data_IF_953446281833
#
_entry.id   IF_953446281833
#
_cell.length_a   1.000
_cell.length_b   1.000
_cell.length_c   1.000
_cell.angle_alpha   90.00
_cell.angle_beta   90.00
_cell.angle_gamma   90.00
#
_symmetry.space_group_name_H-M   'P 1'
#
loop_
_entity.id
_entity.type
_entity.pdbx_description
1 polymer ?
#
# COMPACT_ATOMS: atom_id res chain seq x y z
N UNK A 1 41.01 36.87 0.79
CA UNK A 1 39.88 36.06 1.01
C UNK A 1 39.32 35.60 1.87
N UNK A 2 39.22 35.21 2.55
CA UNK A 2 38.66 34.50 4.02
C UNK A 2 37.35 33.46 3.54
N UNK A 3 37.63 32.19 2.94
CA UNK A 3 36.44 31.25 2.89
C UNK A 3 35.77 31.13 4.22
N UNK A 4 34.69 31.80 4.75
CA UNK A 4 34.06 31.33 5.61
C UNK A 4 33.19 30.13 5.11
N UNK A 5 33.51 29.15 5.88
CA UNK A 5 32.71 27.85 5.76
C UNK A 5 31.80 28.06 7.12
N UNK A 6 30.58 28.26 6.14
CA UNK A 6 29.19 28.35 6.84
C UNK A 6 28.80 27.01 7.61
N UNK A 7 28.87 26.37 8.95
CA UNK A 7 28.84 25.28 9.28
C UNK A 7 27.27 25.26 9.99
N UNK A 8 26.33 24.55 9.27
CA UNK A 8 25.01 24.87 10.36
C UNK A 8 24.68 22.74 10.68
N UNK A 9 24.60 23.11 12.06
CA UNK A 9 23.90 22.16 12.86
C UNK A 9 22.50 21.57 12.47
N UNK A 10 22.85 20.29 12.52
CA UNK A 10 21.49 19.69 11.93
C UNK A 10 20.88 19.71 13.37
N UNK A 11 19.51 20.31 13.54
CA UNK A 11 18.75 20.27 15.08
C UNK A 11 17.80 18.69 14.76
N UNK A 12 18.05 17.57 16.29
CA UNK A 12 16.97 17.08 16.13
C UNK A 12 15.47 17.72 15.90
N UNK A 13 14.71 16.47 15.06
CA UNK A 13 13.22 17.14 14.95
C UNK A 13 12.32 15.84 15.60
N UNK A 14 11.15 16.20 16.24
CA UNK A 14 10.23 14.83 16.34
C UNK A 14 9.54 13.39 15.35
N UNK A 15 9.46 14.28 14.08
CA UNK A 15 9.17 13.23 12.68
C UNK A 15 10.16 12.70 12.80
N UNK A 16 11.65 13.51 12.00
CA UNK A 16 12.36 12.64 11.76
C UNK A 16 12.56 11.33 12.82
N UNK A 17 12.81 11.71 13.87
CA UNK A 17 12.94 10.66 15.28
C UNK A 17 12.06 9.39 15.13
N UNK A 18 10.31 9.78 14.88
CA UNK A 18 9.38 9.08 15.10
C UNK A 18 9.18 8.22 13.51
N UNK A 19 10.16 8.96 12.38
CA UNK A 19 10.05 8.05 11.18
C UNK A 19 11.14 7.13 11.25
N UNK A 20 12.23 7.18 11.86
CA UNK A 20 13.15 6.14 12.21
C UNK A 20 12.79 5.35 12.57
N UNK A 21 11.88 5.59 13.80
CA UNK A 21 11.62 4.31 15.19
C UNK A 21 10.21 3.25 14.46
N UNK A 22 9.74 4.13 13.47
CA UNK A 22 8.57 3.39 12.53
C UNK A 22 8.87 2.23 11.64
N UNK A 23 10.57 2.11 11.40
CA UNK A 23 11.29 1.71 10.45
C UNK A 23 10.70 1.34 8.81
N UNK A 24 9.89 2.44 8.49
CA UNK A 24 9.30 2.47 7.21
C UNK A 24 9.93 1.92 6.26
N UNK A 25 9.27 0.59 5.28
CA UNK A 25 10.05 -0.08 4.26
C UNK A 25 9.26 0.08 3.09
N UNK A 26 9.97 0.35 1.73
CA UNK A 26 9.51 0.66 0.24
C UNK A 26 9.45 -0.49 -0.07
N UNK A 27 8.24 -0.95 -0.51
CA UNK A 27 8.38 -2.16 -0.97
C UNK A 27 8.02 -2.74 -2.76
N UNK A 28 7.47 -1.93 -3.17
CA UNK A 28 7.02 -1.28 -4.93
C UNK A 28 6.92 -0.04 -4.71
N UNK A 29 7.45 0.45 -6.42
CA UNK A 29 6.77 1.72 -6.89
C UNK A 29 6.56 1.78 -8.82
N UNK A 30 5.67 2.30 -8.93
CA UNK A 30 5.30 2.46 -9.97
C UNK A 30 4.61 3.52 -10.56
N UNK A 31 4.42 3.28 -11.50
CA UNK A 31 3.15 4.53 -12.74
C UNK A 31 2.20 3.16 -12.94
N UNK A 32 0.84 4.09 -12.97
CA UNK A 32 -0.27 3.11 -13.74
C UNK A 32 -1.22 4.61 -14.57
N UNK A 33 -1.04 3.59 -16.12
CA UNK A 33 -1.74 4.02 -16.90
C UNK A 33 -3.18 3.43 -16.96
N UNK A 34 -4.30 4.12 -16.79
CA UNK A 34 -5.28 4.01 -16.78
C UNK A 34 -6.29 4.70 -17.65
N UNK A 35 -6.81 4.10 -18.63
CA UNK A 35 -7.51 4.44 -19.89
C UNK A 35 -9.07 4.14 -19.35
N UNK A 36 -9.85 4.77 -20.24
CA UNK A 36 -11.21 4.80 -19.97
C UNK A 36 -12.10 3.74 -19.62
N UNK A 37 -11.70 2.68 -20.42
CA UNK A 37 -12.21 1.23 -19.81
C UNK A 37 -11.60 0.49 -19.29
N UNK A 38 -10.79 0.72 -18.85
CA UNK A 38 -9.70 -0.34 -17.78
C UNK A 38 -10.02 0.39 -16.35
N UNK A 39 -10.72 -0.55 -15.62
CA UNK A 39 -11.06 -0.19 -14.26
C UNK A 39 -10.01 -1.20 -13.45
N UNK A 40 -8.88 -0.48 -13.42
CA UNK A 40 -7.50 -1.54 -12.59
C UNK A 40 -7.89 -1.24 -11.27
N UNK A 41 -8.97 -2.26 -10.62
CA UNK A 41 -8.81 -2.56 -9.50
C UNK A 41 -7.47 -3.07 -8.49
N UNK A 42 -6.98 -1.70 -7.87
CA UNK A 42 -5.76 -2.33 -6.95
C UNK A 42 -6.17 -2.27 -5.87
N UNK A 43 -6.34 -3.66 -5.14
CA UNK A 43 -5.87 -3.55 -3.33
C UNK A 43 -5.24 -3.78 -2.73
N UNK A 44 -5.28 -2.07 -2.21
CA UNK A 44 -3.65 -2.12 -1.44
C UNK A 44 -3.66 -2.98 -0.31
N UNK A 45 -2.59 -4.16 -0.15
CA UNK A 45 -2.45 -4.84 1.05
C UNK A 45 -1.78 -4.02 1.94
N UNK A 46 -0.92 -2.95 1.51
CA UNK A 46 0.29 -2.30 2.02
C UNK A 46 -0.09 -1.11 2.32
N UNK A 47 0.68 -0.36 2.96
CA UNK A 47 0.18 1.76 2.89
C UNK A 47 0.75 1.65 1.40
N UNK A 48 -0.09 2.68 0.52
CA UNK A 48 0.14 3.28 -0.54
C UNK A 48 0.22 4.55 -0.69
N UNK A 49 1.50 5.35 -1.08
CA UNK A 49 1.08 6.63 -1.80
C UNK A 49 0.58 6.53 -2.74
N UNK A 50 -0.16 7.45 -3.12
CA UNK A 50 -0.46 7.65 -4.59
C UNK A 50 -0.41 9.08 -4.99
N UNK A 51 -0.04 9.71 -6.15
CA UNK A 51 0.24 10.82 -6.41
C UNK A 51 -0.26 10.94 -8.26
N UNK A 52 -1.56 11.65 -8.14
CA UNK A 52 -2.07 11.57 -9.78
C UNK A 52 -1.42 13.16 -10.45
N UNK A 53 -0.55 12.54 -11.36
CA UNK A 53 -0.20 13.04 -12.45
C UNK A 53 -0.93 14.09 -13.58
N UNK A 54 -1.73 13.27 -14.39
CA UNK A 54 -2.46 13.96 -15.28
C UNK A 54 -3.74 12.70 -14.89
N UNK A 55 -5.18 13.46 -15.79
CA UNK A 55 -6.14 12.98 -15.38
C UNK A 55 -7.06 13.48 -14.27
N UNK A 56 -8.17 12.59 -14.40
CA UNK A 56 -8.68 12.67 -13.04
C UNK A 56 -9.29 10.87 -12.27
N UNK A 57 -9.65 10.48 -11.18
CA UNK A 57 -9.81 9.71 -11.35
C UNK A 57 -11.20 9.77 -9.86
N UNK A 58 -11.82 8.30 -9.63
CA UNK A 58 -12.55 8.28 -8.08
C UNK A 58 -11.59 7.47 -7.52
N UNK A 59 -11.38 7.85 -6.16
CA UNK A 59 -10.32 7.34 -5.26
C UNK A 59 -11.53 6.58 -4.36
N UNK A 60 -11.65 5.17 -4.16
CA UNK A 60 -12.31 4.67 -2.78
C UNK A 60 -11.70 4.30 -1.83
N UNK A 61 -12.02 4.81 -0.30
CA UNK A 61 -11.14 4.78 0.69
C UNK A 61 -12.42 4.65 1.44
N UNK A 62 -12.50 3.29 2.34
CA UNK A 62 -13.17 3.06 3.49
C UNK A 62 -14.98 3.52 3.28
N UNK A 63 -15.12 3.06 1.97
CA UNK A 63 -16.67 2.96 2.10
C UNK A 63 -17.02 4.66 1.60
N UNK A 64 -16.14 5.66 0.77
CA UNK A 64 -16.21 6.80 0.83
C UNK A 64 -15.80 6.74 -0.62
N UNK A 65 -16.11 7.38 -1.49
CA UNK A 65 -15.87 8.03 -2.98
C UNK A 65 -15.20 9.28 -3.08
N UNK A 66 -14.34 9.60 -3.50
CA UNK A 66 -13.11 11.09 -3.29
C UNK A 66 -12.73 10.99 -4.74
N UNK A 67 -13.32 12.28 -5.40
CA UNK A 67 -13.11 12.40 -6.75
C UNK A 67 -11.69 13.35 -6.61
N UNK A 68 -10.31 12.87 -7.10
CA UNK A 68 -9.29 12.82 -6.85
C UNK A 68 -8.54 13.42 -8.81
N UNK A 69 -7.76 14.83 -9.04
CA UNK A 69 -7.32 15.16 -9.96
C UNK A 69 -5.74 15.58 -10.08
N UNK A 70 -5.42 15.66 -11.31
CA UNK A 70 -4.05 16.07 -10.85
C UNK A 70 -3.50 17.15 -9.93
N UNK A 71 -2.44 16.35 -9.26
CA UNK A 71 -1.72 17.10 -8.45
C UNK A 71 -2.09 17.06 -7.06
N UNK A 72 -3.11 15.88 -6.85
CA UNK A 72 -3.39 15.28 -5.75
C UNK A 72 -2.31 14.49 -5.61
N UNK A 73 -2.31 14.28 -4.09
CA UNK A 73 -1.43 13.27 -3.47
C UNK A 73 -2.46 12.84 -2.17
N UNK A 74 -2.31 11.42 -1.88
CA UNK A 74 -3.25 10.60 -0.78
C UNK A 74 -2.15 9.60 -0.65
N UNK A 75 -2.41 9.32 0.82
CA UNK A 75 -1.96 8.01 0.95
C UNK A 75 -3.50 6.99 1.74
N UNK A 76 -3.20 5.71 1.00
CA UNK A 76 -4.36 4.76 1.28
C UNK A 76 -3.67 3.89 2.34
N UNK A 77 -4.57 3.32 3.48
CA UNK A 77 -4.17 3.04 4.20
C UNK A 77 -4.20 1.69 4.18
N UNK A 78 -3.67 0.29 4.44
CA UNK A 78 -3.66 -1.06 4.35
C UNK A 78 -5.68 -1.44 4.54
N UNK A 79 -5.85 -2.14 3.25
CA UNK A 79 -7.39 -2.39 3.69
C UNK A 79 -8.35 -1.54 2.89
N UNK A 80 -7.40 -0.27 1.73
CA UNK A 80 -8.34 0.86 1.31
C UNK A 80 -8.39 0.07 -0.25
N UNK A 81 -9.91 0.17 -0.88
CA UNK A 81 -9.72 -0.16 -2.08
C UNK A 81 -9.63 0.70 -3.18
N UNK A 82 -8.77 1.13 -3.95
CA UNK A 82 -8.24 1.70 -4.97
C UNK A 82 -8.99 1.20 -6.04
N UNK A 83 -10.07 2.28 -6.44
CA UNK A 83 -11.05 2.00 -7.68
C UNK A 83 -10.47 3.22 -8.67
N UNK A 84 -9.64 3.28 -9.65
CA UNK A 84 -9.47 4.28 -10.78
C UNK A 84 -11.24 4.26 -11.79
N UNK A 85 -11.98 5.25 -11.39
CA UNK A 85 -13.32 4.62 -12.34
C UNK A 85 -13.08 6.45 -12.63
N UNK A 86 -12.21 6.23 -14.00
CA UNK A 86 -12.85 7.13 -14.97
C UNK A 86 -12.93 7.14 -15.99
N UNK A 87 -14.27 6.81 -16.87
CA UNK A 87 -14.63 6.75 -17.88
C UNK A 87 -14.44 7.75 -19.52
N UNK A 88 -13.73 8.73 -18.78
CA UNK A 88 -13.34 9.88 -20.36
C UNK A 88 -12.07 10.15 -20.57
N UNK A 89 -11.20 9.97 -19.76
CA UNK A 89 -9.81 10.47 -20.08
C UNK A 89 -8.64 9.36 -19.21
N UNK A 90 -7.05 8.98 -19.95
CA UNK A 90 -6.68 8.58 -19.69
C UNK A 90 -5.59 9.37 -18.28
N UNK A 91 -5.79 8.25 -17.36
CA UNK A 91 -5.24 8.85 -15.54
C UNK A 91 -4.02 8.36 -15.76
N UNK A 92 -2.67 9.25 -14.86
CA UNK A 92 -1.22 8.97 -15.38
C UNK A 92 -1.04 9.15 -13.48
N UNK A 93 -0.76 7.87 -12.76
CA UNK A 93 -0.77 7.95 -11.24
C UNK A 93 0.32 7.16 -11.19
N UNK A 94 1.24 8.18 -10.04
CA UNK A 94 2.25 7.72 -9.15
C UNK A 94 2.11 7.09 -8.35
N UNK A 95 2.47 5.89 -7.94
CA UNK A 95 2.51 5.01 -6.44
C UNK A 95 3.36 3.99 -5.77
N UNK A 96 3.45 4.18 -4.66
CA UNK A 96 4.42 3.57 -3.78
C UNK A 96 3.94 2.64 -2.67
N UNK A 97 4.30 1.36 -2.62
CA UNK A 97 3.51 0.95 -1.46
C UNK A 97 4.53 0.26 -0.83
N UNK A 98 4.22 0.57 0.42
CA UNK A 98 5.28 0.64 1.57
C UNK A 98 5.00 -0.19 3.03
N UNK A 99 5.32 -0.20 4.07
CA UNK A 99 4.96 -0.25 5.29
C UNK A 99 5.65 0.24 6.61
N UNK A 100 5.07 -0.60 7.66
CA UNK A 100 5.81 -0.15 9.04
C UNK A 100 6.21 -1.69 9.61
N UNK A 101 7.64 -1.87 9.53
CA UNK A 101 8.36 -2.79 10.36
C UNK A 101 7.76 -3.61 11.59
N UNK A 102 7.21 -2.61 12.44
CA UNK A 102 6.63 -2.66 13.79
C UNK A 102 5.43 -2.93 13.97
N UNK A 103 4.34 -3.75 14.18
CA UNK A 103 3.09 -4.52 13.87
C UNK A 103 2.35 -3.33 14.97
N UNK A 104 3.11 -3.21 16.18
CA UNK A 104 2.32 -2.33 17.16
C UNK A 104 2.71 -1.59 17.03
N UNK A 105 2.90 -0.58 16.42
CA UNK A 105 3.33 0.76 16.07
C UNK A 105 2.45 1.54 14.87
N UNK A 106 1.86 0.32 14.17
CA UNK A 106 1.31 0.20 12.39
C UNK A 106 0.13 1.27 13.44
N UNK A 107 -0.65 0.68 13.71
CA UNK A 107 -1.91 1.66 14.53
C UNK A 107 -1.94 3.28 14.81
N UNK A 108 -0.90 3.18 15.44
CA UNK A 108 -0.79 4.73 16.14
C UNK A 108 0.19 5.16 15.03
N UNK A 109 1.04 4.97 14.36
CA UNK A 109 1.29 5.38 12.85
C UNK A 109 0.30 5.50 11.67
N UNK A 110 -0.65 4.74 11.70
CA UNK A 110 -2.27 4.41 11.24
C UNK A 110 -3.41 6.23 11.44
N UNK A 111 -3.24 5.76 12.49
CA UNK A 111 -3.76 6.86 13.38
C UNK A 111 -3.27 8.86 13.07
N UNK A 112 -2.08 8.71 13.14
CA UNK A 112 -1.32 9.82 13.04
C UNK A 112 -1.09 10.45 11.51
N UNK A 113 -0.84 9.61 10.64
CA UNK A 113 -0.96 9.27 9.47
C UNK A 113 -2.29 9.94 8.56
N UNK A 114 -3.15 9.35 9.16
CA UNK A 114 -4.77 9.83 9.18
C UNK A 114 -5.13 11.21 9.37
N UNK A 115 -4.30 11.73 10.57
CA UNK A 115 -4.70 12.89 11.17
C UNK A 115 -4.06 13.88 9.98
N UNK A 116 -2.67 13.80 9.21
CA UNK A 116 -1.77 14.89 8.46
C UNK A 116 -2.63 14.23 6.86
N UNK A 117 -2.75 13.44 6.79
CA UNK A 117 -3.20 12.96 5.35
C UNK A 117 -4.41 12.14 5.14
N UNK A 118 -5.69 12.48 4.64
CA UNK A 118 -6.74 11.75 4.27
C UNK A 118 -6.46 12.30 2.82
N UNK A 119 -6.59 13.25 2.18
CA UNK A 119 -5.82 14.01 0.95
C UNK A 119 -5.76 15.41 0.82
N UNK A 120 -4.94 16.12 0.13
CA UNK A 120 -4.01 17.20 -0.10
C UNK A 120 -3.53 17.47 -1.87
N UNK A 121 -4.29 18.76 -2.08
CA UNK A 121 -3.75 19.36 -3.05
C UNK A 121 -2.47 19.51 -3.13
N UNK A 122 -1.30 19.51 -3.96
CA UNK A 122 0.16 19.75 -3.97
C UNK A 122 0.10 21.11 -5.01
N UNK A 123 0.46 22.25 -4.60
CA UNK A 123 0.75 23.22 -5.12
C UNK A 123 1.71 23.16 -6.48
N UNK A 124 1.70 24.20 -7.04
CA UNK A 124 1.99 23.68 -9.19
C UNK A 124 3.74 23.94 -8.53
N UNK A 125 4.36 24.60 -7.58
CA UNK A 125 5.67 24.97 -7.16
C UNK A 125 6.39 23.63 -6.59
N UNK A 126 5.43 22.90 -5.95
CA UNK A 126 5.91 21.74 -5.34
C UNK A 126 5.53 20.01 -6.09
N UNK A 127 4.97 20.41 -7.07
CA UNK A 127 4.61 18.80 -8.41
C UNK A 127 5.76 18.70 -8.73
N UNK A 128 6.43 19.43 -9.25
CA UNK A 128 7.88 19.04 -10.07
C UNK A 128 8.56 18.27 -8.92
N UNK A 129 8.68 19.05 -7.28
CA UNK A 129 10.16 18.16 -6.40
C UNK A 129 9.29 17.06 -5.93
N UNK A 130 8.10 16.29 -6.11
CA UNK A 130 7.06 15.24 -5.76
C UNK A 130 7.15 14.44 -7.11
N UNK A 131 7.05 14.86 -8.26
CA UNK A 131 7.12 14.46 -9.65
C UNK A 131 8.85 14.32 -9.56
N UNK A 132 9.99 14.27 -9.48
CA UNK A 132 11.68 13.90 -9.25
C UNK A 132 11.60 13.04 -8.15
N UNK A 133 11.37 13.42 -7.16
CA UNK A 133 11.45 12.14 -5.67
C UNK A 133 10.61 10.82 -6.37
N UNK A 134 9.53 10.91 -6.87
CA UNK A 134 9.06 9.55 -7.42
C UNK A 134 10.02 9.04 -8.42
N UNK A 135 10.42 9.99 -9.66
CA UNK A 135 11.00 9.08 -11.07
C UNK A 135 12.23 8.42 -10.40
N UNK A 136 13.09 9.38 -9.36
CA UNK A 136 14.17 8.96 -9.00
C UNK A 136 13.63 7.54 -8.29
N UNK A 137 12.86 7.42 -7.56
CA UNK A 137 12.91 5.98 -6.78
C UNK A 137 12.36 5.19 -8.04
N UNK A 138 12.03 5.14 -9.02
CA UNK A 138 11.25 4.16 -9.80
C UNK A 138 12.90 4.37 -10.78
N UNK A 139 13.35 4.64 -11.47
CA UNK A 139 15.03 4.56 -11.97
C UNK A 139 16.04 3.85 -10.84
N UNK A 140 15.79 4.33 -9.73
CA UNK A 140 16.68 3.39 -8.96
C UNK A 140 16.09 1.58 -8.74
N UNK A 141 14.58 1.96 -8.70
CA UNK A 141 14.28 0.57 -8.34
C UNK A 141 14.13 -0.24 -10.01
N UNK A 142 13.90 0.21 -11.42
CA UNK A 142 14.55 0.22 -12.85
C UNK A 142 15.44 -1.36 -12.69
N UNK A 143 16.70 -0.13 -12.15
CA UNK A 143 17.62 -0.81 -12.84
C UNK A 143 18.42 -0.94 -11.25
N UNK A 144 18.37 -2.07 -10.33
CA UNK A 144 19.19 -2.26 -9.21
C UNK A 144 20.54 -2.00 -8.72
N UNK A 145 21.04 -1.76 -8.28
CA UNK A 145 22.68 -1.72 -7.94
C UNK A 145 23.04 -1.93 -6.16
N UNK A 146 24.02 -2.13 -6.29
CA UNK A 146 24.94 -2.01 -4.65
C UNK A 146 24.17 -0.94 -4.01
N UNK A 147 23.62 -0.93 -2.93
CA UNK A 147 22.73 0.04 -2.13
C UNK A 147 21.65 0.58 -2.49
N UNK A 148 21.02 0.06 -3.98
CA UNK A 148 19.85 0.72 -4.24
C UNK A 148 18.50 0.60 -3.33
N UNK A 149 18.11 -0.29 -1.99
CA UNK A 149 17.80 -0.34 -1.33
C UNK A 149 17.64 0.76 -0.63
N UNK A 150 18.60 1.25 -0.31
CA UNK A 150 19.10 2.35 1.07
C UNK A 150 18.69 3.52 0.52
N UNK A 151 19.02 3.66 -0.69
CA UNK A 151 18.43 5.03 -1.60
C UNK A 151 16.95 5.20 -1.90
N UNK A 152 16.05 3.68 -2.36
CA UNK A 152 15.41 3.77 -2.49
C UNK A 152 14.24 4.21 -1.48
N UNK A 153 14.91 3.96 -0.11
CA UNK A 153 14.43 4.18 1.16
C UNK A 153 14.54 5.49 1.37
N UNK A 154 15.65 6.16 1.68
CA UNK A 154 15.83 7.35 1.92
C UNK A 154 15.33 8.66 1.15
N UNK A 155 15.18 8.52 -0.51
CA UNK A 155 14.18 9.12 -1.33
C UNK A 155 12.84 9.01 -0.60
N UNK A 156 12.23 7.91 -0.49
CA UNK A 156 10.94 7.63 0.40
C UNK A 156 10.68 8.33 1.30
N UNK A 157 11.30 8.11 2.26
CA UNK A 157 11.94 8.99 3.83
C UNK A 157 11.61 10.41 3.28
N UNK A 158 12.17 10.95 2.22
CA UNK A 158 12.01 12.52 1.85
C UNK A 158 11.04 12.68 1.40
N UNK A 159 10.31 12.25 0.37
CA UNK A 159 9.09 12.43 -0.28
C UNK A 159 8.18 11.97 1.18
N UNK A 160 7.75 11.52 1.99
CA UNK A 160 7.12 11.31 3.23
C UNK A 160 7.19 12.76 3.83
N UNK A 161 8.14 13.19 4.53
CA UNK A 161 8.56 14.10 5.15
C UNK A 161 8.19 15.51 4.36
N UNK A 162 8.72 15.60 2.94
CA UNK A 162 7.97 16.89 2.35
C UNK A 162 6.81 16.69 1.74
N UNK A 163 6.05 15.41 1.83
CA UNK A 163 4.40 15.67 2.40
C UNK A 163 3.84 15.99 3.07
N UNK A 164 4.25 15.58 4.60
CA UNK A 164 4.20 15.89 6.26
C UNK A 164 4.19 17.37 6.22
N UNK A 165 5.18 17.94 5.43
CA UNK A 165 6.06 19.54 5.79
C UNK A 165 4.63 20.64 4.68
N UNK A 166 4.06 20.10 4.20
CA UNK A 166 3.24 20.47 2.89
C UNK A 166 1.75 20.71 3.54
N UNK A 167 1.60 19.27 4.03
CA UNK A 167 0.02 19.30 4.96
C UNK A 167 -0.18 19.97 5.98
N UNK A 168 1.28 20.62 6.82
CA UNK A 168 0.99 21.22 7.97
C UNK A 168 1.15 22.79 7.47
N UNK A 169 1.56 23.33 6.32
CA UNK A 169 1.37 24.43 5.94
C UNK A 169 0.01 25.07 4.97
N UNK A 170 -0.70 23.85 5.87
CA UNK A 170 -2.24 24.50 5.01
C UNK A 170 -2.62 23.60 3.80
N UNK A 171 -1.64 23.58 2.81
CA UNK A 171 -1.94 23.11 1.37
C UNK A 171 -2.80 22.29 1.39
N UNK A 172 -3.33 21.44 2.31
CA UNK A 172 -3.96 19.87 2.37
C UNK A 172 -5.32 20.86 1.92
N UNK A 173 -5.77 20.45 0.60
CA UNK A 173 -7.59 20.65 0.73
C UNK A 173 -7.85 19.45 1.28
N UNK A 174 -8.52 19.86 2.45
CA UNK A 174 -9.26 19.05 3.29
C UNK A 174 -10.96 19.29 2.78
N UNK A 175 -11.12 19.60 1.61
CA UNK A 175 -12.38 19.80 1.63
C UNK A 175 -12.76 18.56 -0.01
N UNK A 176 -11.97 17.71 -0.24
CA UNK A 176 -12.83 16.43 -0.75
C UNK A 176 -14.22 15.79 -0.15
N UNK A 177 -14.82 16.63 -0.99
CA UNK A 177 -16.41 15.80 -0.16
C UNK A 177 -16.08 14.28 -1.01
N UNK A 178 -16.39 13.47 -0.22
CA UNK A 178 -17.15 12.16 -0.77
C UNK A 178 -18.44 12.00 -1.41
N UNK A 179 -18.53 11.59 -2.56
CA UNK A 179 -19.26 11.74 -3.68
C UNK A 179 -20.13 10.17 -3.00
N UNK A 180 -21.65 10.15 -3.06
CA UNK A 180 -22.40 8.80 -3.03
C UNK A 180 -22.24 8.02 -4.20
N UNK A 181 -21.80 6.91 -3.41
CA UNK A 181 -21.65 5.56 -4.22
C UNK A 181 -23.06 5.12 -4.70
N UNK A 182 -22.69 4.36 -5.62
CA UNK A 182 -23.73 3.33 -6.11
C UNK A 182 -23.98 2.05 -5.14
N UNK A 183 -24.63 1.83 -5.06
CA UNK A 183 -25.40 0.36 -3.84
C UNK A 183 -24.59 -0.27 -4.04
N UNK A 184 -24.23 -1.03 -5.27
CA UNK A 184 -23.19 -1.58 -5.54
C UNK A 184 -21.76 -1.46 -5.37
N UNK A 185 -20.94 -0.53 -5.35
CA UNK A 185 -19.42 0.04 -5.11
C UNK A 185 -19.68 -0.35 -3.95
N UNK A 186 -20.58 0.81 -3.17
CA UNK A 186 -20.39 0.45 -1.78
C UNK A 186 -20.19 -0.82 -1.02
N UNK A 187 -21.56 -2.03 -1.14
CA UNK A 187 -21.50 -3.34 -0.86
C UNK A 187 -20.26 -3.92 -1.27
N UNK A 188 -19.18 -3.40 -2.48
CA UNK A 188 -18.25 -4.71 -2.63
C UNK A 188 -17.02 -3.59 -1.65
N UNK A 189 -17.15 -2.73 -1.55
CA UNK A 189 -16.23 -1.80 -1.13
C UNK A 189 -16.06 -2.54 0.61
N UNK A 190 -17.46 -2.53 1.47
CA UNK A 190 -17.99 -3.20 2.32
C UNK A 190 -17.20 -4.74 2.99
N UNK A 191 -17.45 -5.25 1.45
CA UNK A 191 -16.99 -6.67 1.71
C UNK A 191 -16.05 -7.14 1.58
N UNK A 192 -14.90 -6.31 0.60
CA UNK A 192 -13.92 -5.99 0.97
C UNK A 192 -12.85 -5.61 2.34
N UNK A 193 -13.41 -4.44 3.18
CA UNK A 193 -13.01 -3.86 4.29
C UNK A 193 -13.52 -5.17 5.43
N UNK A 194 -14.34 -5.91 5.12
CA UNK A 194 -14.49 -7.02 5.92
C UNK A 194 -14.20 -8.10 6.49
N UNK A 195 -13.46 -8.49 5.05
CA UNK A 195 -12.29 -9.49 4.77
C UNK A 195 -11.42 -9.20 5.49
N UNK A 196 -10.55 -8.23 5.48
CA UNK A 196 -9.62 -7.85 5.82
C UNK A 196 -9.26 -7.75 7.63
N UNK A 197 -10.47 -7.34 7.79
CA UNK A 197 -10.39 -6.98 9.37
C UNK A 197 -10.74 -8.22 9.93
N UNK A 198 -10.59 -9.53 9.14
CA UNK A 198 -11.19 -10.42 9.53
C UNK A 198 -10.12 -12.42 9.08
N UNK A 199 -9.21 -12.10 8.21
CA UNK A 199 -8.68 -12.19 7.56
C UNK A 199 -7.97 -13.80 8.60
N UNK A 200 -7.26 -13.28 9.69
CA UNK A 200 -6.92 -14.40 10.40
C UNK A 200 -8.16 -15.36 11.01
N UNK A 201 -9.39 -15.02 10.95
CA UNK A 201 -10.27 -16.17 11.71
C UNK A 201 -10.45 -17.04 10.50
N UNK A 202 -11.20 -18.15 10.66
CA UNK A 202 -11.79 -18.61 9.99
C UNK A 202 -12.46 -18.55 8.65
N UNK A 203 -12.27 -17.14 7.87
CA UNK A 203 -13.32 -15.81 7.27
C UNK A 203 -13.90 -17.40 6.27
N UNK A 204 -14.74 -16.67 6.37
CA UNK A 204 -15.80 -18.21 5.23
C UNK A 204 -16.91 -16.95 4.28
N UNK A 205 -16.89 -17.53 3.15
CA UNK A 205 -17.64 -16.70 2.03
C UNK A 205 -19.23 -15.84 2.74
N UNK A 206 -19.57 -16.96 3.26
CA UNK A 206 -21.17 -16.98 4.11
C UNK A 206 -20.98 -15.60 5.18
N UNK A 207 -19.67 -15.94 5.89
CA UNK A 207 -20.22 -14.56 6.70
C UNK A 207 -19.63 -13.16 6.13
N UNK A 208 -18.70 -13.24 5.28
CA UNK A 208 -18.92 -11.82 4.21
C UNK A 208 -20.08 -11.24 3.88
N UNK A 209 -20.99 -12.68 3.34
CA UNK A 209 -22.22 -12.04 3.12
C UNK A 209 -23.17 -11.87 3.89
N UNK A 210 -23.48 -12.68 4.85
CA UNK A 210 -23.90 -12.43 6.25
C UNK A 210 -23.82 -10.86 6.86
N UNK A 211 -22.57 -10.26 6.83
CA UNK A 211 -22.27 -9.17 7.39
C UNK A 211 -22.66 -7.98 6.42
N UNK A 212 -22.62 -8.44 5.31
CA UNK A 212 -23.55 -7.19 4.45
C UNK A 212 -25.18 -7.64 4.22
N UNK A 213 -25.92 -7.95 4.69
CA UNK A 213 -27.34 -8.91 5.07
C UNK A 213 -27.52 -9.16 2.92
N UNK A 214 -26.54 -9.76 2.52
CA UNK A 214 -26.36 -10.15 0.97
C UNK A 214 -26.57 -11.96 1.00
N UNK A 215 -27.02 -12.04 -0.19
CA UNK A 215 -27.23 -13.91 -0.37
C UNK A 215 -25.22 -13.75 -1.13
N UNK A 216 -25.08 -15.23 -0.68
CA UNK A 216 -23.87 -15.03 -1.31
C UNK A 216 -23.90 -15.46 -3.07
N UNK A 217 -24.52 -15.80 -3.48
CA UNK A 217 -24.74 -15.90 -4.84
C UNK A 217 -24.71 -14.13 -5.14
N UNK A 218 -25.16 -13.04 -4.56
CA UNK A 218 -25.38 -12.11 -5.21
C UNK A 218 -23.72 -11.35 -4.44
N UNK A 219 -23.06 -12.08 -3.22
CA UNK A 219 -21.73 -11.90 -3.37
C UNK A 219 -20.16 -12.02 -4.40
N UNK A 220 -20.92 -13.42 -4.57
CA UNK A 220 -20.24 -14.16 -6.57
C UNK A 220 -20.51 -13.30 -7.26
N UNK A 221 -21.49 -12.66 -7.54
CA UNK A 221 -21.58 -11.61 -8.72
C UNK A 221 -20.99 -10.25 -8.39
N UNK A 222 -20.99 -9.18 -6.98
CA UNK A 222 -20.56 -8.44 -6.95
C UNK A 222 -18.74 -8.59 -7.39
N UNK A 223 -18.18 -10.03 -6.71
CA UNK A 223 -16.88 -9.73 -6.81
C UNK A 223 -16.45 -10.09 -8.10
N UNK A 224 -16.94 -11.10 -8.99
CA UNK A 224 -16.81 -11.15 -10.06
C UNK A 224 -16.98 -9.75 -10.98
N UNK A 225 -17.70 -9.19 -10.77
CA UNK A 225 -17.83 -7.32 -11.90
C UNK A 225 -17.17 -6.54 -11.26
N UNK A 226 -16.63 -6.72 -10.21
CA UNK A 226 -15.48 -5.65 -9.56
C UNK A 226 -14.13 -6.32 -9.74
N UNK A 227 -14.12 -7.15 -9.00
CA UNK A 227 -12.37 -7.93 -9.04
C UNK A 227 -12.32 -8.87 -10.07
N UNK A 228 -12.61 -9.37 -11.08
CA UNK A 228 -12.62 -10.34 -12.03
C UNK A 228 -12.73 -11.51 -11.42
N UNK A 229 -12.88 -12.03 -9.88
CA UNK A 229 -12.22 -12.86 -8.92
C UNK A 229 -13.65 -13.39 -8.40
N UNK A 230 -13.54 -14.84 -7.96
CA UNK A 230 -14.34 -15.12 -7.16
C UNK A 230 -13.76 -14.47 -5.16
N UNK A 231 -15.33 -14.24 -4.22
CA UNK A 231 -14.57 -14.47 -3.15
C UNK A 231 -13.65 -14.80 -2.45
N UNK A 232 -14.03 -16.31 -2.49
CA UNK A 232 -12.74 -17.45 -1.83
C UNK A 232 -11.25 -17.22 -2.51
N UNK A 233 -11.36 -17.06 -4.25
CA UNK A 233 -9.76 -16.44 -4.53
C UNK A 233 -9.09 -15.31 -3.53
N UNK A 234 -10.17 -14.49 -4.17
CA UNK A 234 -10.02 -12.99 -3.03
C UNK A 234 -9.26 -13.23 -1.87
N UNK A 235 -10.27 -13.70 -0.86
CA UNK A 235 -10.25 -14.31 0.25
C UNK A 235 -8.01 -14.84 0.27
N UNK A 236 -7.75 -15.80 -0.13
CA UNK A 236 -6.99 -16.93 -0.67
C UNK A 236 -6.01 -16.06 -1.14
N UNK A 237 -6.01 -15.55 -1.95
CA UNK A 237 -4.61 -14.20 -2.56
C UNK A 237 -4.33 -13.28 -1.74
N UNK A 238 -5.02 -13.25 -0.54
CA UNK A 238 -4.65 -11.88 0.35
C UNK A 238 -4.31 -12.76 0.93
N UNK A 239 -4.79 -14.00 1.91
CA UNK A 239 -3.89 -14.62 2.71
C UNK A 239 -2.59 -15.16 2.81
N UNK A 240 -2.40 -15.29 1.02
CA UNK A 240 -0.77 -15.63 0.47
C UNK A 240 -0.16 -14.78 0.50
N UNK A 241 -0.61 -13.78 -0.03
CA UNK A 241 0.00 -12.30 0.09
C UNK A 241 0.60 -12.01 1.45
N UNK A 242 -0.56 -11.33 2.64
CA UNK A 242 0.20 -11.37 3.86
C UNK A 242 1.23 -12.27 4.18
N UNK A 243 1.13 -13.82 4.10
CA UNK A 243 2.33 -14.70 4.32
C UNK A 243 3.66 -14.41 3.53
N UNK A 244 4.20 -13.63 2.58
CA UNK A 244 5.09 -13.24 1.79
C UNK A 244 5.52 -12.46 3.21
N UNK A 245 4.95 -11.54 3.34
CA UNK A 245 5.24 -10.83 4.36
C UNK A 245 5.68 -11.39 5.72
N UNK A 246 5.01 -12.29 6.49
CA UNK A 246 5.12 -12.79 7.80
C UNK A 246 6.53 -13.91 6.99
N UNK A 247 6.83 -14.35 5.89
CA UNK A 247 8.15 -15.01 5.70
C UNK A 247 9.04 -14.18 5.71
N UNK A 248 9.24 -13.23 5.61
CA UNK A 248 10.35 -12.38 5.83
C UNK A 248 10.92 -12.19 7.54
N UNK A 249 9.78 -12.34 8.25
CA UNK A 249 10.75 -12.76 9.44
C UNK A 249 11.35 -13.95 9.94
N UNK A 250 12.70 -14.28 10.26
CA UNK A 250 12.91 -15.62 10.01
C UNK A 250 12.23 -16.61 11.48
N UNK A 251 12.27 -15.44 12.19
CA UNK A 251 11.78 -15.94 13.88
C UNK A 251 10.20 -16.76 13.92
N UNK A 252 9.50 -16.22 13.22
CA UNK A 252 8.23 -16.78 12.67
C UNK A 252 8.12 -18.27 11.86
N UNK A 253 7.45 -19.18 12.83
CA UNK A 253 7.35 -20.54 12.37
C UNK A 253 6.20 -20.53 11.19
N UNK A 254 6.86 -21.29 10.39
CA UNK A 254 5.57 -21.29 8.90
C UNK A 254 4.00 -21.62 9.40
N UNK A 255 4.17 -22.86 10.78
CA UNK A 255 3.11 -23.28 11.03
C UNK A 255 2.42 -22.59 11.52
N UNK A 256 2.87 -21.36 12.48
CA UNK A 256 2.49 -20.03 13.15
C UNK A 256 1.83 -19.55 12.11
N UNK A 257 2.08 -18.88 11.32
CA UNK A 257 1.87 -17.90 9.60
C UNK A 257 0.59 -18.68 9.29
N UNK A 258 0.80 -20.00 9.45
CA UNK A 258 -0.78 -20.55 8.37
C UNK A 258 -2.09 -20.76 9.44
N UNK A 259 -1.97 -20.59 10.82
CA UNK A 259 -2.83 -20.50 11.91
C UNK A 259 -3.11 -19.14 11.68
N UNK A 260 -2.33 -17.56 11.76
CA UNK A 260 -2.18 -16.73 12.04
C UNK A 260 -2.95 -16.07 10.77
N UNK A 261 -3.25 -16.96 9.71
CA UNK A 261 -3.69 -16.03 8.46
C UNK A 261 -4.85 -17.02 8.17
N UNK A 262 -5.67 -17.95 9.25
CA UNK A 262 -6.54 -18.96 8.80
C UNK A 262 -6.64 -20.03 8.18
N UNK A 263 -5.49 -20.63 7.36
CA UNK A 263 -5.45 -21.94 7.06
C UNK A 263 -5.44 -23.07 7.98
N UNK A 264 -6.62 -24.21 7.89
CA UNK A 264 -6.71 -25.11 8.42
C UNK A 264 -5.61 -25.62 8.54
N UNK A 265 -4.04 -25.98 7.70
CA UNK A 265 -3.27 -26.51 8.39
C UNK A 265 -1.81 -25.88 7.71
N UNK A 266 -1.09 -26.03 7.69
CA UNK A 266 0.25 -26.21 7.40
C UNK A 266 0.82 -26.56 6.02
N UNK A 267 0.25 -28.08 5.77
CA UNK A 267 0.16 -28.69 4.51
C UNK A 267 -0.48 -28.01 3.40
N UNK A 268 -1.82 -27.16 3.74
CA UNK A 268 -2.98 -26.93 3.24
C UNK A 268 -2.28 -25.81 2.83
N UNK A 269 -1.78 -25.10 3.45
CA UNK A 269 -0.97 -23.60 3.20
C UNK A 269 0.26 -23.25 2.42
N UNK A 270 0.91 -24.54 2.63
CA UNK A 270 2.14 -25.08 1.96
C UNK A 270 1.84 -24.79 0.19
N UNK A 271 1.11 -25.90 -0.04
CA UNK A 271 0.57 -26.23 -1.03
C UNK A 271 -0.11 -24.91 -1.82
N UNK A 272 -0.60 -24.19 -1.27
CA UNK A 272 -1.69 -22.82 -1.98
C UNK A 272 0.03 -21.55 -1.95
N UNK A 273 0.14 -21.79 -0.97
CA UNK A 273 1.91 -20.86 -1.08
C UNK A 273 2.51 -21.16 -2.44
N UNK A 274 3.13 -22.36 -2.31
CA UNK A 274 3.61 -22.82 -3.87
C UNK A 274 2.96 -22.71 -5.25
N UNK A 275 2.24 -22.91 -5.63
CA UNK A 275 1.51 -22.63 -6.57
C UNK A 275 1.10 -21.37 -6.80
N UNK A 276 1.30 -20.04 -5.93
CA UNK A 276 1.27 -18.78 -5.40
C UNK A 276 2.34 -18.24 -5.88
N UNK A 277 3.47 -18.49 -5.33
CA UNK A 277 5.00 -17.94 -5.22
C UNK A 277 5.42 -18.76 -5.95
N UNK A 278 5.56 -19.82 -6.98
CA UNK A 278 6.23 -20.76 -7.14
C UNK A 278 6.73 -21.41 -6.49
N UNK A 279 7.32 -21.25 -5.35
CA UNK A 279 8.26 -22.73 -4.44
C UNK A 279 7.55 -22.71 -3.02
N UNK A 280 8.60 -23.36 -2.58
CA UNK A 280 7.30 -23.31 -1.02
C UNK A 280 7.66 -22.65 -0.02
N UNK A 281 6.89 -21.92 1.22
CA UNK A 281 7.10 -21.16 2.50
C UNK A 281 8.50 -20.65 2.63
N UNK A 282 8.94 -22.01 2.93
CA UNK A 282 10.84 -22.74 3.42
C UNK A 282 11.92 -21.92 2.55
N UNK A 283 11.07 -22.39 1.14
CA UNK A 283 12.81 -21.87 -0.21
C UNK A 283 12.22 -20.11 -0.04
N UNK A 284 10.88 -19.57 -0.08
CA UNK A 284 10.44 -18.71 -0.38
C UNK A 284 11.35 -17.53 0.86
N UNK A 285 11.42 -17.83 1.75
CA UNK A 285 11.91 -17.61 3.71
C UNK A 285 13.10 -17.26 3.26
N UNK A 286 14.28 -18.80 2.87
CA UNK A 286 15.34 -18.96 2.59
C UNK A 286 15.91 -17.62 1.25
N UNK A 287 15.04 -17.93 0.18
CA UNK A 287 15.52 -16.92 -1.05
C UNK A 287 15.50 -15.16 -0.18
N UNK A 288 14.56 -14.42 0.44
CA UNK A 288 14.79 -12.79 1.12
C UNK A 288 15.68 -13.09 1.82
N UNK A 289 15.97 -14.08 3.14
CA UNK A 289 17.06 -14.17 3.86
C UNK A 289 18.58 -14.18 3.15
N UNK A 290 18.66 -15.01 1.74
CA UNK A 290 19.95 -14.88 0.96
C UNK A 290 20.05 -13.52 0.64
N UNK A 291 19.23 -12.56 0.09
CA UNK A 291 19.03 -11.27 -0.81
C UNK A 291 19.44 -10.45 0.16
N UNK A 292 18.69 -10.55 1.46
CA UNK A 292 19.42 -9.14 2.35
C UNK A 292 20.44 -9.99 3.44
N UNK A 293 20.99 -10.94 2.95
CA UNK A 293 22.15 -12.16 3.57
C UNK A 293 23.24 -11.47 2.73
N UNK A 294 23.15 -10.42 1.26
CA UNK A 294 24.23 -10.81 0.53
C UNK A 294 25.71 -10.36 0.47
N UNK A 295 26.18 -11.09 1.07
CA UNK A 295 27.59 -10.91 0.66
C UNK A 295 28.46 -9.99 1.10
N UNK A 296 28.81 -9.52 2.54
CA UNK A 296 30.03 -8.87 3.34
C UNK A 296 30.74 -10.60 3.43
N UNK A 297 31.42 -11.28 2.60
CA UNK A 297 32.79 -11.71 2.32
C UNK A 297 33.85 -11.12 2.57
N UNK A 298 34.26 -10.65 3.64
CA UNK A 298 36.12 -9.76 3.31
C UNK A 298 36.47 -11.15 2.94
N UNK A 299 37.16 -11.10 1.82
CA UNK A 299 39.26 -11.29 1.49
C UNK A 299 39.38 -10.37 1.72
#
# INVERSE_FOLDING_TARGET
MTNEISQYAIPPDPLSQRLYHYRLKAFQAGCILAQAEENPQSYVHLFRVNYVVRGEALFLIDDQAFPVHAGHAVIIPPRGILTQANPKEEVETYFINFDVSNLTMRDEFMMRLLEWFPFYQVRDNDRQILRYLFERIFDEAAQPQLGSSLIVQNLFCSLLIKMVRMAQQGEAVRDLQPVTLSSTRYLISRAVSYVYQHIGDHLTVKEVADSLNISEIYLYKLFKEHTSQSPQNFILEYRLHLAQEYLSNPDFPIKVIAQQLGFANADYFSACFHKYAGCSPSVYRQRLLSSNGMRLNPE
#
